data_IF_347326039153
#
_entry.id   IF_347326039153
#
_cell.length_a   1.000
_cell.length_b   1.000
_cell.length_c   1.000
_cell.angle_alpha   90.00
_cell.angle_beta   90.00
_cell.angle_gamma   90.00
#
_symmetry.space_group_name_H-M   'P 1'
#
loop_
_entity.id
_entity.type
_entity.pdbx_description
1 polymer ?
#
# COMPACT_ATOMS: atom_id res chain seq x y z
N UNK A 1 -16.56 3.82 4.54
CA UNK A 1 -15.36 3.51 5.42
C UNK A 1 -14.74 4.87 5.48
N UNK A 2 -14.56 5.51 6.73
CA UNK A 2 -13.03 6.25 6.85
C UNK A 2 -11.68 5.51 7.06
N UNK A 3 -10.72 5.98 6.02
CA UNK A 3 -9.15 5.50 6.77
C UNK A 3 -8.91 6.40 7.49
N UNK A 4 -8.48 6.24 8.52
CA UNK A 4 -7.26 7.27 9.79
C UNK A 4 -6.10 7.03 9.59
N UNK A 5 -5.52 8.04 8.25
CA UNK A 5 -4.15 8.00 8.13
C UNK A 5 -3.35 8.50 8.84
N UNK A 6 -3.60 8.59 10.22
CA UNK A 6 -2.54 9.38 11.63
C UNK A 6 -2.64 8.00 12.16
N UNK A 7 -2.91 6.75 11.74
CA UNK A 7 -2.81 5.41 12.63
C UNK A 7 -1.47 5.31 12.63
N UNK A 8 -0.69 4.96 13.47
CA UNK A 8 0.68 4.75 13.55
C UNK A 8 1.27 3.40 13.34
N UNK A 9 -0.19 2.37 12.93
CA UNK A 9 -0.27 0.77 12.28
C UNK A 9 0.05 1.28 10.86
N UNK A 10 0.16 2.31 10.01
CA UNK A 10 0.39 2.97 8.65
C UNK A 10 1.62 3.14 8.54
N UNK A 11 2.47 3.18 9.39
CA UNK A 11 4.22 3.60 8.75
C UNK A 11 4.56 4.64 8.78
N UNK A 12 3.10 5.81 8.51
CA UNK A 12 3.39 7.39 8.20
C UNK A 12 3.89 6.91 7.04
N UNK A 13 3.65 6.25 6.24
CA UNK A 13 3.66 5.90 4.31
C UNK A 13 2.38 7.35 4.16
N UNK A 14 1.57 7.16 4.84
CA UNK A 14 0.48 8.13 4.24
C UNK A 14 1.11 9.22 3.93
N UNK A 15 2.36 10.00 5.04
CA UNK A 15 2.57 11.25 4.90
C UNK A 15 4.19 11.70 4.31
N UNK A 16 4.66 10.55 3.48
CA UNK A 16 6.17 10.37 3.03
C UNK A 16 5.57 11.23 1.74
N UNK A 17 6.86 11.14 0.53
CA UNK A 17 6.71 11.85 -0.63
C UNK A 17 6.15 11.11 -1.80
N UNK A 18 5.88 9.59 -1.33
CA UNK A 18 4.78 8.75 -2.33
C UNK A 18 3.53 8.34 -1.71
N UNK A 19 3.38 9.34 -0.65
CA UNK A 19 2.42 9.17 0.52
C UNK A 19 0.66 9.67 -0.56
N UNK A 20 0.97 10.12 -1.47
CA UNK A 20 -0.35 10.35 -2.43
C UNK A 20 -0.32 9.13 -2.92
N UNK A 21 0.22 8.13 -3.67
CA UNK A 21 0.24 6.89 -4.32
C UNK A 21 -0.10 5.75 -3.17
N UNK A 22 0.11 5.89 -2.40
CA UNK A 22 -0.02 5.23 -0.94
C UNK A 22 -1.19 5.20 -0.50
N UNK A 23 -2.16 6.11 -0.47
CA UNK A 23 -3.31 6.50 -0.22
C UNK A 23 -4.22 6.29 -0.73
N UNK A 24 -4.07 6.51 -2.31
CA UNK A 24 -4.54 5.81 -3.69
C UNK A 24 -5.00 4.47 -3.37
N UNK A 25 -3.67 3.65 -3.40
CA UNK A 25 -3.33 2.45 -3.39
C UNK A 25 -4.05 1.50 -2.49
N UNK A 26 -3.76 1.71 -1.26
CA UNK A 26 -4.80 1.79 0.10
C UNK A 26 -6.24 1.72 0.02
N UNK A 27 -6.65 3.12 -0.17
CA UNK A 27 -8.12 3.14 -0.27
C UNK A 27 -8.56 2.47 -0.84
N UNK A 28 -8.44 2.48 -2.66
CA UNK A 28 -8.88 1.43 -3.08
C UNK A 28 -8.61 -0.02 -2.88
N UNK A 29 -8.01 -0.74 -1.91
CA UNK A 29 -7.75 -1.68 -1.06
C UNK A 29 -8.82 -2.04 -0.56
N UNK A 30 -8.80 -1.04 0.79
CA UNK A 30 -10.19 -1.12 1.66
C UNK A 30 -11.35 -1.56 1.01
N UNK A 31 -11.41 -0.42 0.31
CA UNK A 31 -12.95 -0.29 -0.70
C UNK A 31 -13.14 -1.80 -1.52
N UNK A 32 -12.40 -2.19 -2.05
CA UNK A 32 -12.20 -3.29 -2.92
C UNK A 32 -13.17 -4.63 -2.53
N UNK A 33 -14.56 -4.59 -3.07
CA UNK A 33 -15.43 -5.91 -2.73
C UNK A 33 -14.44 -7.11 -3.39
N UNK A 34 -13.93 -7.02 -4.62
CA UNK A 34 -13.59 -7.73 -5.22
C UNK A 34 -12.88 -8.97 -4.52
N UNK A 35 -12.77 -10.53 -5.33
CA UNK A 35 -12.28 -11.62 -5.02
C UNK A 35 -10.94 -12.25 -5.46
N UNK A 36 -9.89 -11.96 -5.66
CA UNK A 36 -9.03 -11.65 -4.18
C UNK A 36 -9.60 -9.98 -4.19
N UNK A 37 -9.37 -9.50 -2.93
CA UNK A 37 -8.93 -8.34 -2.37
C UNK A 37 -8.02 -7.33 -3.07
N UNK A 38 -8.69 -6.64 -4.04
CA UNK A 38 -7.46 -5.06 -4.22
C UNK A 38 -6.87 -5.78 -5.74
N UNK A 39 -7.48 -6.96 -6.15
CA UNK A 39 -6.96 -7.44 -7.63
C UNK A 39 -7.39 -6.01 -8.90
N UNK A 40 -8.45 -5.86 -8.06
CA UNK A 40 -8.94 -4.41 -9.31
C UNK A 40 -8.04 -2.82 -9.06
N UNK A 41 -6.94 -2.78 -8.32
CA UNK A 41 -6.06 -1.66 -7.42
C UNK A 41 -4.67 -2.23 -8.02
N UNK A 42 -4.50 -2.92 -8.56
CA UNK A 42 -2.89 -3.54 -8.91
C UNK A 42 -1.98 -2.51 -9.42
N UNK A 43 -2.84 -1.31 -10.51
CA UNK A 43 -2.76 -0.13 -11.31
C UNK A 43 -2.16 0.90 -10.32
N UNK A 44 -2.87 1.07 -9.04
CA UNK A 44 -2.60 1.96 -7.77
C UNK A 44 -1.38 1.20 -7.25
N UNK A 45 -1.28 0.19 -7.18
CA UNK A 45 -0.06 -0.12 -6.41
C UNK A 45 1.04 -0.10 -7.04
N UNK A 46 1.18 -0.97 -8.34
CA UNK A 46 2.04 -0.06 -9.37
C UNK A 46 2.61 1.03 -9.46
N UNK A 47 1.67 2.05 -9.40
CA UNK A 47 1.85 3.58 -9.13
C UNK A 47 2.95 3.87 -8.18
N UNK A 48 2.72 3.52 -6.50
CA UNK A 48 3.25 3.84 -5.15
C UNK A 48 4.53 2.94 -5.92
N UNK A 49 4.49 2.00 -6.09
CA UNK A 49 6.16 0.87 -6.54
C UNK A 49 7.16 1.76 -7.29
N UNK A 50 6.56 1.92 -8.47
CA UNK A 50 7.30 3.45 -9.39
C UNK A 50 7.94 4.23 -8.40
N UNK A 51 7.29 5.20 -7.73
CA UNK A 51 7.52 5.87 -6.42
C UNK A 51 8.44 5.71 -5.89
N UNK A 52 8.37 4.61 -5.12
CA UNK A 52 9.56 3.78 -4.34
C UNK A 52 10.52 3.64 -4.93
N UNK A 53 10.70 3.51 -6.17
CA UNK A 53 11.95 3.31 -7.00
C UNK A 53 12.55 4.41 -7.71
N UNK A 54 11.95 5.80 -7.11
CA UNK A 54 12.24 6.64 -7.89
C UNK A 54 13.01 7.27 -6.30
N UNK A 55 12.70 7.25 -5.51
CA UNK A 55 13.29 7.43 -3.97
C UNK A 55 14.16 6.37 -3.27
N UNK A 56 14.72 5.50 -3.44
CA UNK A 56 15.77 4.72 -2.79
C UNK A 56 16.18 5.11 -1.78
N UNK A 57 16.77 6.26 -1.73
CA UNK A 57 17.32 7.00 -0.77
C UNK A 57 16.51 6.74 0.96
N UNK A 58 15.01 7.02 0.81
CA UNK A 58 14.34 7.20 1.59
C UNK A 58 13.67 5.89 1.83
N UNK A 59 13.33 5.10 0.97
CA UNK A 59 12.94 3.44 1.25
C UNK A 59 13.66 2.67 1.57
N UNK A 60 14.64 2.90 0.79
CA UNK A 60 15.28 1.46 1.26
C UNK A 60 15.22 0.53 0.30
N UNK A 61 16.40 -0.32 -0.44
CA UNK A 61 15.80 -1.67 -1.13
C UNK A 61 15.15 -2.71 -0.44
N UNK A 62 15.25 -2.72 0.71
CA UNK A 62 14.57 -3.70 1.27
C UNK A 62 12.90 -3.87 1.50
N UNK A 63 12.49 -2.10 1.22
CA UNK A 63 10.68 -2.16 1.77
C UNK A 63 10.83 -2.11 0.11
N UNK A 64 11.26 -1.83 -0.84
CA UNK A 64 11.18 -2.37 -1.99
C UNK A 64 10.58 -3.81 -2.79
N UNK A 65 11.07 -4.55 -1.83
CA UNK A 65 11.08 -6.37 -2.13
C UNK A 65 10.31 -6.93 -1.19
N UNK A 66 9.56 -5.95 -0.05
CA UNK A 66 9.35 -6.59 1.09
C UNK A 66 7.65 -6.01 0.85
N UNK A 67 6.95 -5.25 0.37
CA UNK A 67 5.95 -4.83 0.31
C UNK A 67 5.25 -5.16 -1.11
N UNK A 68 5.91 -5.31 -1.92
CA UNK A 68 5.76 -5.83 -3.42
C UNK A 68 5.22 -7.20 -3.43
N UNK A 69 6.33 -8.83 -2.84
CA UNK A 69 5.87 -9.75 -2.58
C UNK A 69 4.69 -9.77 -1.48
N UNK A 70 4.26 -8.86 -0.67
CA UNK A 70 3.50 -9.54 0.70
C UNK A 70 2.34 -9.01 -0.43
N UNK A 71 1.85 -7.93 -0.39
CA UNK A 71 0.61 -7.40 -1.14
C UNK A 71 0.39 -7.97 -2.38
N UNK A 72 0.57 -8.58 -3.06
CA UNK A 72 0.33 -9.06 -4.46
C UNK A 72 0.33 -10.43 -3.87
N UNK A 73 1.16 -11.12 -3.32
CA UNK A 73 1.26 -12.69 -3.28
C UNK A 73 0.67 -13.11 -2.88
N UNK A 74 -0.04 -12.50 -1.80
CA UNK A 74 -1.02 -12.73 -0.34
C UNK A 74 -2.59 -12.23 -0.40
N UNK A 75 -3.16 -12.96 -0.98
CA UNK A 75 -4.34 -12.40 -0.81
C UNK A 75 -5.02 -12.54 0.89
N UNK A 76 -4.72 -12.15 1.58
CA UNK A 76 -4.67 -12.41 2.95
C UNK A 76 -5.85 -11.20 3.24
N UNK A 77 -7.49 -11.12 3.13
CA UNK A 77 -8.36 -10.97 4.04
C UNK A 77 -8.44 -10.70 5.32
N UNK A 78 -7.38 -11.21 6.00
CA UNK A 78 -7.41 -11.17 7.54
C UNK A 78 -5.99 -10.54 8.41
N UNK A 79 -5.63 -9.49 7.93
CA UNK A 79 -4.88 -8.79 9.10
C UNK A 79 -5.94 -7.60 9.61
N UNK A 80 -6.88 -8.11 10.47
CA UNK A 80 -7.49 -6.96 11.25
C UNK A 80 -6.25 -6.19 11.97
N UNK A 81 -6.45 -4.97 11.45
CA UNK A 81 -5.63 -3.57 12.29
C UNK A 81 -7.17 -3.76 13.50
N UNK A 82 -6.51 -4.82 14.48
CA UNK A 82 -7.30 -4.21 15.53
C UNK A 82 -6.46 -2.85 16.78
#
# INVERSE_FOLDING_TARGET
GEINWDCPCLGGMAHGVCGPQFREAFSCFVFSEQEPKGIDCVEKFKGMQDCFREHPDIYGEGIISIFIEGMCANGSGDRNYG
#
